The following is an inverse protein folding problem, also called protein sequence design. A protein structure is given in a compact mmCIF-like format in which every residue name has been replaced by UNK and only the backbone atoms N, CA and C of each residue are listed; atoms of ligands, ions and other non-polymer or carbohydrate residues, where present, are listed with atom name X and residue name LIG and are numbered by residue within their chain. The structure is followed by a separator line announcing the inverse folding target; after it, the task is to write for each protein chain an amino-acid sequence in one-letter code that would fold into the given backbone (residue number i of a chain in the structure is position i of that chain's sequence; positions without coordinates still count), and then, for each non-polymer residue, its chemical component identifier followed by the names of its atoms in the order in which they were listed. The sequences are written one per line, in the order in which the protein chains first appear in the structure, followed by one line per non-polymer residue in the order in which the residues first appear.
data_IF_536442543860
#
_entry.id   IF_536442543860
#
_cell.length_a   1.000
_cell.length_b   1.000
_cell.length_c   1.000
_cell.angle_alpha   90.00
_cell.angle_beta   90.00
_cell.angle_gamma   90.00
#
_symmetry.space_group_name_H-M   'P 1'
#
loop_
_entity.id
_entity.type
_entity.pdbx_description
1 polymer ?
#
# COMPACT_ATOMS: atom_id res chain seq x y z
N UNK A 1 11.40 39.01 -0.84
CA UNK A 1 10.88 38.10 -2.35
C UNK A 1 12.23 37.27 -2.69
N UNK A 2 12.44 36.35 -2.15
CA UNK A 2 13.56 35.31 -2.15
C UNK A 2 12.50 34.13 -2.69
N UNK A 3 12.97 33.72 -3.84
CA UNK A 3 12.40 32.50 -4.35
C UNK A 3 13.73 31.19 -3.62
N UNK A 4 13.30 30.44 -2.99
CA UNK A 4 13.73 29.02 -2.62
C UNK A 4 13.93 28.21 -3.74
N UNK A 5 14.45 28.08 -4.38
CA UNK A 5 14.56 26.94 -5.55
C UNK A 5 15.14 25.55 -5.02
N UNK A 6 14.13 24.95 -3.85
CA UNK A 6 14.27 23.25 -3.98
C UNK A 6 13.91 22.17 -4.89
N UNK A 7 15.32 22.20 -5.44
CA UNK A 7 15.05 20.85 -6.57
C UNK A 7 15.12 19.75 -5.32
N UNK A 8 14.38 19.49 -5.11
CA UNK A 8 14.24 17.71 -4.67
C UNK A 8 13.31 17.17 -5.90
N UNK A 9 13.75 16.20 -6.33
CA UNK A 9 13.21 14.99 -7.38
C UNK A 9 11.97 14.10 -6.23
N UNK A 10 11.21 15.10 -5.48
CA UNK A 10 9.35 14.51 -5.47
C UNK A 10 8.77 14.13 -6.94
N UNK A 11 8.81 12.63 -6.51
CA UNK A 11 7.93 12.19 -7.48
C UNK A 11 6.70 12.97 -7.85
N UNK A 12 6.57 13.28 -8.21
CA UNK A 12 4.91 14.36 -8.17
C UNK A 12 4.10 13.75 -8.14
N UNK A 13 3.37 12.90 -7.38
CA UNK A 13 1.90 12.88 -7.67
C UNK A 13 1.31 13.82 -7.32
N UNK A 14 1.02 13.54 -8.31
CA UNK A 14 0.02 14.18 -9.15
C UNK A 14 -0.97 13.32 -9.64
N UNK A 15 -1.88 13.74 -8.23
CA UNK A 15 -2.80 12.61 -8.39
C UNK A 15 -4.32 13.32 -8.70
N UNK A 16 -3.28 12.98 -10.14
CA UNK A 16 -4.82 13.40 -11.82
C UNK A 16 -5.95 12.64 -11.19
N UNK A 17 -6.26 12.10 -10.57
CA UNK A 17 -7.52 11.34 -10.15
C UNK A 17 -8.26 11.57 -8.84
N UNK A 18 -8.11 12.41 -8.19
CA UNK A 18 -9.11 12.66 -7.72
C UNK A 18 -10.57 12.87 -7.66
N UNK A 19 -11.48 11.60 -7.40
CA UNK A 19 -12.55 11.29 -8.15
C UNK A 19 -13.70 11.94 -7.51
N UNK A 20 -13.61 13.26 -7.20
CA UNK A 20 -14.64 14.36 -6.69
C UNK A 20 -14.62 14.60 -5.16
N UNK A 21 -15.05 15.03 -4.84
CA UNK A 21 -15.88 15.14 -3.21
C UNK A 21 -16.51 13.44 -2.66
N UNK A 22 -16.29 13.16 -1.25
CA UNK A 22 -16.41 12.20 -0.82
C UNK A 22 -17.95 12.10 -0.95
N UNK A 23 -18.42 10.21 -1.30
CA UNK A 23 -19.79 11.19 -1.36
C UNK A 23 -20.02 9.51 -0.54
N UNK A 24 -21.57 9.50 -0.51
CA UNK A 24 -22.46 8.00 0.40
C UNK A 24 -23.26 7.60 -0.74
N UNK A 25 -23.52 6.02 -0.30
CA UNK A 25 -24.34 5.64 -0.69
C UNK A 25 -24.93 4.86 0.45
N UNK A 26 -26.46 4.53 0.79
CA UNK A 26 -27.06 3.95 1.73
C UNK A 26 -28.01 3.20 1.35
N UNK A 27 -27.99 1.75 1.91
CA UNK A 27 -29.52 1.22 1.71
C UNK A 27 -29.44 -0.12 3.18
N UNK A 28 -31.02 0.46 4.02
CA UNK A 28 -31.16 -0.24 4.88
C UNK A 28 -32.43 -0.85 4.75
N UNK A 29 -32.44 -2.56 4.73
CA UNK A 29 -33.95 -3.58 4.59
C UNK A 29 -33.69 -3.95 5.68
N UNK A 30 -35.52 -3.57 6.72
CA UNK A 30 -35.75 -4.19 7.55
C UNK A 30 -36.95 -4.78 7.57
N UNK A 31 -36.82 -6.36 7.17
CA UNK A 31 -37.73 -7.32 7.01
C UNK A 31 -38.54 -7.71 8.50
N UNK A 32 -39.74 -7.59 8.78
CA UNK A 32 -40.56 -7.71 9.84
C UNK A 32 -40.73 -9.38 9.84
N UNK A 33 -41.47 -9.79 11.22
CA UNK A 33 -41.82 -11.05 11.67
C UNK A 33 -43.43 -11.36 10.51
N UNK A 34 -44.38 -10.61 10.69
CA UNK A 34 -45.63 -10.52 9.19
C UNK A 34 -44.88 -11.32 8.05
N UNK A 35 -43.87 -10.87 7.59
CA UNK A 35 -43.08 -10.61 6.01
C UNK A 35 -43.40 -9.20 5.32
N UNK A 36 -43.85 -8.75 5.72
CA UNK A 36 -43.51 -7.16 5.13
C UNK A 36 -41.99 -6.80 5.30
N UNK A 37 -41.73 -5.92 4.24
CA UNK A 37 -40.36 -4.95 5.20
C UNK A 37 -40.77 -3.31 4.70
N UNK A 38 -39.51 -2.90 4.99
CA UNK A 38 -39.31 -1.32 4.68
C UNK A 38 -37.66 -1.33 4.36
N UNK A 39 -37.50 -0.09 3.77
CA UNK A 39 -36.57 0.40 3.03
C UNK A 39 -36.33 1.90 3.66
N UNK A 40 -34.64 2.06 3.88
CA UNK A 40 -34.57 3.04 4.23
C UNK A 40 -33.17 3.18 3.22
N UNK A 41 -33.40 4.55 2.69
CA UNK A 41 -32.23 4.57 1.49
C UNK A 41 -31.57 6.35 2.11
N UNK A 42 -30.41 6.79 1.35
CA UNK A 42 -29.39 7.80 0.95
C UNK A 42 -30.13 8.09 0.23
N UNK A 43 -30.85 9.53 0.50
CA UNK A 43 -31.59 10.49 -0.43
C UNK A 43 -31.53 11.75 -0.19
N UNK A 44 -32.28 12.75 -0.47
CA UNK A 44 -32.17 14.25 -0.20
C UNK A 44 -33.61 14.52 1.04
N UNK A 45 -33.42 13.72 1.65
CA UNK A 45 -34.24 13.86 3.12
C UNK A 45 -33.24 14.22 4.16
N UNK A 46 -32.29 13.11 4.00
CA UNK A 46 -30.96 12.97 5.04
C UNK A 46 -30.76 14.50 5.18
N UNK A 47 -29.56 14.06 6.64
CA UNK A 47 -29.00 15.61 6.71
C UNK A 47 -27.49 15.74 6.44
N UNK A 48 -26.76 16.54 6.82
CA UNK A 48 -25.32 17.03 6.50
C UNK A 48 -24.94 17.97 7.39
N UNK A 49 -23.77 18.10 8.13
CA UNK A 49 -23.50 18.91 8.84
C UNK A 49 -21.36 18.85 8.55
N UNK A 50 -20.88 20.35 8.86
CA UNK A 50 -19.14 19.71 9.13
C UNK A 50 -19.15 19.27 10.52
N UNK A 51 -17.98 18.27 9.70
CA UNK A 51 -17.59 17.37 11.07
C UNK A 51 -16.83 18.03 12.02
N UNK A 52 -16.23 17.26 13.29
CA UNK A 52 -15.30 18.12 14.17
C UNK A 52 -13.73 17.12 13.24
N UNK A 53 -13.41 16.55 12.18
CA UNK A 53 -12.76 16.24 11.06
C UNK A 53 -12.31 17.63 10.48
N UNK A 54 -11.42 18.21 10.59
CA UNK A 54 -11.01 19.57 10.02
C UNK A 54 -10.81 19.47 8.44
N UNK A 55 -9.38 18.81 8.60
CA UNK A 55 -8.47 18.42 8.06
C UNK A 55 -8.22 16.76 7.77
N UNK A 56 -8.16 15.98 6.88
CA UNK A 56 -7.88 14.67 6.66
C UNK A 56 -7.49 14.58 4.86
N UNK A 57 -6.35 13.73 5.14
CA UNK A 57 -5.58 13.39 4.19
C UNK A 57 -4.88 11.96 5.01
N UNK A 58 -5.09 11.27 3.46
CA UNK A 58 -4.08 9.56 3.79
C UNK A 58 -2.32 10.23 3.87
N UNK A 59 -2.43 11.12 3.05
CA UNK A 59 -0.76 11.65 2.60
C UNK A 59 -0.36 12.77 3.74
N UNK A 60 -1.26 13.49 4.25
CA UNK A 60 -0.95 14.45 5.42
C UNK A 60 -1.79 14.38 6.86
N UNK A 61 -2.04 13.33 7.35
CA UNK A 61 -2.98 13.34 8.42
C UNK A 61 -4.08 13.78 8.40
N UNK A 62 -4.29 13.88 9.95
CA UNK A 62 -5.77 14.56 10.54
C UNK A 62 -5.89 15.75 11.21
N UNK A 63 -6.71 16.88 11.05
CA UNK A 63 -6.57 17.78 12.70
C UNK A 63 -7.94 17.51 12.58
N UNK A 64 -8.33 17.35 13.92
CA UNK A 64 -9.60 16.89 14.61
C UNK A 64 -9.87 18.76 15.46
N UNK A 65 -10.64 19.19 15.55
CA UNK A 65 -11.34 20.25 16.67
C UNK A 65 -12.64 19.58 17.26
N UNK A 66 -12.18 19.01 18.13
CA UNK A 66 -13.48 18.47 19.60
C UNK A 66 -14.37 19.69 19.70
N UNK A 67 -13.83 20.55 19.68
CA UNK A 67 -15.03 21.80 19.96
C UNK A 67 -15.97 21.93 19.26
N UNK A 68 -16.31 21.37 18.13
CA UNK A 68 -17.10 21.23 16.83
C UNK A 68 -17.97 20.20 16.99
N UNK A 69 -17.72 19.41 17.72
CA UNK A 69 -18.93 17.55 18.14
C UNK A 69 -19.73 18.38 18.36
N UNK A 70 -21.07 17.53 17.53
CA UNK A 70 -22.79 18.19 18.40
C UNK A 70 -22.50 16.65 18.97
N UNK A 71 -22.86 16.68 20.32
CA UNK A 71 -22.97 15.54 21.03
C UNK A 71 -24.51 15.20 20.76
N UNK A 72 -24.44 14.19 20.48
CA UNK A 72 -25.99 13.46 20.57
C UNK A 72 -26.27 12.74 18.68
N UNK A 73 -25.24 13.61 17.90
CA UNK A 73 -25.99 13.53 16.40
C UNK A 73 -26.48 13.02 15.78
N UNK A 74 -26.01 11.56 16.32
CA UNK A 74 -26.54 10.16 16.04
C UNK A 74 -27.16 9.29 17.17
N UNK A 75 -28.18 9.72 17.38
CA UNK A 75 -29.16 9.41 18.57
C UNK A 75 -30.60 9.89 17.94
N UNK A 76 -31.38 9.64 18.37
CA UNK A 76 -32.78 10.01 17.80
C UNK A 76 -32.96 11.10 18.93
N UNK A 77 -34.04 12.29 18.42
CA UNK A 77 -34.30 13.37 19.12
C UNK A 77 -33.20 14.62 19.29
N UNK A 78 -31.95 14.17 18.58
CA UNK A 78 -31.13 15.28 18.18
C UNK A 78 -31.68 16.69 17.66
N UNK A 79 -31.56 17.62 17.47
CA UNK A 79 -32.00 19.03 17.06
C UNK A 79 -31.09 19.90 16.16
N UNK A 80 -31.39 18.55 14.71
CA UNK A 80 -30.72 19.18 13.18
C UNK A 80 -31.32 19.88 13.09
N UNK A 81 -32.26 21.32 13.27
CA UNK A 81 -32.41 22.55 13.18
C UNK A 81 -31.21 23.49 11.93
N UNK A 82 -30.04 22.85 12.12
CA UNK A 82 -28.86 23.90 11.53
C UNK A 82 -28.40 22.64 10.16
N UNK A 83 -29.11 21.71 10.20
CA UNK A 83 -28.37 20.87 9.15
C UNK A 83 -28.93 20.91 8.12
N UNK A 84 -27.84 21.15 6.56
CA UNK A 84 -28.29 21.29 4.99
C UNK A 84 -28.88 20.15 5.44
N UNK A 85 -29.86 19.69 4.12
CA UNK A 85 -29.88 18.59 3.34
C UNK A 85 -28.63 18.37 2.12
N UNK A 86 -28.19 16.91 1.99
CA UNK A 86 -27.14 16.54 1.34
C UNK A 86 -27.62 16.79 -0.37
N UNK A 87 -26.63 17.31 -0.96
CA UNK A 87 -26.29 17.21 -2.78
C UNK A 87 -26.54 15.62 -3.06
N UNK A 88 -27.76 15.65 -3.84
CA UNK A 88 -27.51 14.33 -4.69
C UNK A 88 -26.67 14.77 -6.00
N UNK A 89 -25.42 13.82 -5.71
CA UNK A 89 -24.41 13.42 -6.75
C UNK A 89 -24.22 12.00 -7.64
N UNK A 90 -24.07 12.76 -8.81
CA UNK A 90 -23.51 11.36 -9.88
C UNK A 90 -22.66 10.45 -9.62
N UNK A 91 -23.65 9.32 -9.38
CA UNK A 91 -22.58 7.81 -9.21
C UNK A 91 -20.98 8.05 -9.39
N UNK A 92 -19.68 7.37 -8.77
CA UNK A 92 -18.62 6.99 -9.53
C UNK A 92 -18.97 5.64 -10.52
N UNK A 93 -18.16 6.34 -11.40
CA UNK A 93 -18.00 5.25 -12.57
C UNK A 93 -17.41 3.63 -11.79
N UNK A 94 -18.56 2.28 -12.10
CA UNK A 94 -18.60 1.23 -11.85
C UNK A 94 -19.34 0.22 -11.53
N UNK A 95 -19.20 -0.81 -11.41
CA UNK A 95 -20.13 -1.47 -10.36
C UNK A 95 -19.97 -2.01 -8.96
N UNK A 96 -20.64 -1.01 -8.61
CA UNK A 96 -21.45 -1.64 -6.78
C UNK A 96 -20.98 -3.17 -6.51
N UNK A 97 -20.15 -3.51 -5.94
CA UNK A 97 -19.50 -5.18 -5.39
C UNK A 97 -19.60 -5.30 -3.92
N UNK A 98 -19.79 -6.66 -3.38
CA UNK A 98 -19.68 -6.75 -2.04
C UNK A 98 -18.17 -6.90 -1.96
N UNK A 99 -17.65 -6.51 -0.52
CA UNK A 99 -16.15 -6.67 -0.27
C UNK A 99 -16.21 -7.71 0.24
N UNK A 100 -15.22 -8.90 -0.42
CA UNK A 100 -14.71 -9.84 -0.35
C UNK A 100 -13.64 -10.54 0.51
N UNK A 101 -12.51 -9.11 1.12
CA UNK A 101 -11.30 -9.09 1.53
C UNK A 101 -11.61 -8.93 2.71
N UNK A 102 -10.68 -9.47 3.66
CA UNK A 102 -10.57 -9.28 5.08
C UNK A 102 -10.30 -7.89 5.05
N UNK A 103 -11.21 -6.97 5.87
CA UNK A 103 -10.99 -5.64 6.61
C UNK A 103 -9.75 -5.08 7.00
N UNK A 104 -9.17 -4.25 7.00
CA UNK A 104 -8.35 -3.46 7.93
C UNK A 104 -8.84 -3.00 9.51
N UNK A 105 -8.60 -3.47 10.20
CA UNK A 105 -8.70 -3.47 11.74
C UNK A 105 -7.33 -2.96 12.38
N UNK A 106 -7.63 -2.14 13.85
CA UNK A 106 -6.65 -2.77 14.69
C UNK A 106 -6.08 -3.16 15.28
N UNK A 107 -5.06 -3.79 14.83
CA UNK A 107 -4.81 -5.34 14.96
C UNK A 107 -3.72 -5.14 16.76
N UNK A 108 -3.20 -4.37 16.83
CA UNK A 108 -2.12 -4.27 18.19
C UNK A 108 -2.42 -3.07 18.53
N UNK A 109 -1.83 -2.96 20.02
CA UNK A 109 -1.55 -1.78 20.82
C UNK A 109 -0.38 -1.58 21.28
N UNK A 110 0.32 -0.49 21.03
CA UNK A 110 1.39 -0.64 22.31
C UNK A 110 1.92 0.31 22.65
N UNK A 111 2.06 0.78 24.23
CA UNK A 111 2.78 1.72 24.82
C UNK A 111 3.88 1.66 24.67
N UNK A 112 4.24 3.27 24.48
CA UNK A 112 5.45 3.81 24.89
C UNK A 112 6.30 3.19 25.60
N UNK A 113 7.30 2.36 25.02
CA UNK A 113 8.55 1.78 25.94
C UNK A 113 9.34 2.65 26.92
N UNK A 114 9.54 3.92 25.59
CA UNK A 114 10.33 4.86 26.34
C UNK A 114 10.09 6.44 25.81
N UNK A 115 9.87 7.29 26.67
CA UNK A 115 9.93 9.09 26.54
C UNK A 115 11.20 9.53 26.25
N UNK A 116 11.58 10.08 25.58
CA UNK A 116 12.60 11.17 25.28
C UNK A 116 12.39 12.03 25.32
N UNK A 117 13.11 13.44 25.93
CA UNK A 117 13.02 14.56 25.71
C UNK A 117 14.31 15.58 25.23
N UNK A 118 14.55 15.54 23.87
CA UNK A 118 15.45 16.16 23.04
C UNK A 118 16.38 17.60 23.33
N UNK A 119 14.89 18.39 23.70
CA UNK A 119 14.79 19.94 23.75
C UNK A 119 13.47 20.48 25.19
N UNK A 120 13.75 21.18 26.04
CA UNK A 120 12.67 21.49 26.50
C UNK A 120 11.43 21.95 25.80
N UNK A 121 10.28 21.32 26.63
CA UNK A 121 8.72 20.76 26.33
C UNK A 121 8.43 20.40 24.90
N UNK A 122 9.24 19.50 24.67
CA UNK A 122 9.50 18.81 23.29
C UNK A 122 9.90 17.23 23.68
N UNK A 123 9.04 16.59 23.63
CA UNK A 123 9.02 15.10 23.91
C UNK A 123 8.72 14.19 22.90
N UNK A 124 9.82 12.88 22.73
CA UNK A 124 9.33 12.20 21.90
C UNK A 124 8.90 10.30 22.49
N UNK A 125 7.93 9.90 22.20
CA UNK A 125 7.50 8.24 22.26
C UNK A 125 8.22 7.42 21.68
N UNK A 126 8.84 6.58 22.06
CA UNK A 126 9.53 5.37 21.42
C UNK A 126 8.68 4.31 21.20
N UNK A 127 7.79 3.50 20.70
CA UNK A 127 7.04 2.52 20.60
C UNK A 127 8.05 1.35 20.44
N UNK A 128 9.05 1.24 20.24
CA UNK A 128 10.55 -0.08 20.39
C UNK A 128 9.76 -0.53 18.52
N UNK A 129 8.93 -0.62 18.52
CA UNK A 129 8.54 -0.98 17.11
C UNK A 129 8.07 -0.01 16.02
N UNK A 130 8.71 -0.43 14.81
CA UNK A 130 7.51 0.47 13.54
C UNK A 130 7.04 -0.31 13.18
N UNK A 131 6.26 -0.01 12.96
CA UNK A 131 4.63 -0.40 12.15
C UNK A 131 3.83 0.55 11.41
N UNK A 132 2.78 0.36 10.70
CA UNK A 132 1.64 0.74 10.03
C UNK A 132 0.67 1.72 11.63
N UNK A 133 -0.13 2.07 11.50
CA UNK A 133 -0.56 2.63 12.40
C UNK A 133 -1.38 4.20 12.86
N UNK A 134 -1.97 4.52 13.45
CA UNK A 134 -2.69 5.80 14.07
C UNK A 134 -2.07 5.72 15.66
N UNK A 135 -2.59 6.89 15.87
CA UNK A 135 -1.99 7.46 17.49
C UNK A 135 -3.56 6.82 18.45
N UNK A 136 -3.24 6.98 19.87
CA UNK A 136 -4.20 7.11 20.54
C UNK A 136 -3.76 7.97 21.62
N UNK A 137 -4.85 9.38 21.45
CA UNK A 137 -4.36 10.09 22.24
C UNK A 137 -4.88 10.27 23.95
N UNK A 138 -4.67 10.07 25.14
CA UNK A 138 -5.63 10.66 26.15
C UNK A 138 -4.51 11.89 26.35
N UNK A 139 -5.18 12.73 26.94
CA UNK A 139 -5.28 13.97 27.29
C UNK A 139 -6.05 14.92 27.97
N UNK A 140 -5.34 15.78 29.24
CA UNK A 140 -6.01 16.57 30.04
C UNK A 140 -5.80 18.05 29.36
N UNK A 141 -6.03 19.18 29.68
CA UNK A 141 -5.36 20.37 29.29
C UNK A 141 -6.64 21.32 29.75
N UNK A 142 -6.38 22.59 28.86
CA UNK A 142 -7.64 23.41 28.65
C UNK A 142 -8.34 23.72 27.42
N UNK A 143 -9.54 23.51 27.63
CA UNK A 143 -10.64 23.93 26.40
C UNK A 143 -9.74 24.71 25.24
N UNK A 144 -9.37 24.60 23.77
CA UNK A 144 -9.00 25.38 23.02
C UNK A 144 -7.62 25.11 22.82
N UNK A 145 -6.68 24.07 23.54
CA UNK A 145 -5.27 23.80 23.30
C UNK A 145 -5.37 22.66 22.31
N UNK A 146 -4.06 22.79 21.74
CA UNK A 146 -3.66 22.38 20.65
C UNK A 146 -2.69 21.24 20.91
N UNK A 147 -2.92 19.64 20.69
CA UNK A 147 -1.95 18.94 20.62
C UNK A 147 -1.55 18.10 19.40
N UNK A 148 0.04 18.40 18.54
CA UNK A 148 0.33 17.81 17.78
C UNK A 148 1.06 16.96 17.66
N UNK A 149 1.21 16.23 17.14
CA UNK A 149 1.64 14.40 16.69
C UNK A 149 2.38 14.20 15.68
N UNK A 150 3.68 14.62 15.56
CA UNK A 150 4.37 14.05 14.41
C UNK A 150 5.39 12.73 14.45
N UNK A 151 4.41 11.92 13.82
CA UNK A 151 5.30 10.74 13.22
C UNK A 151 6.34 10.16 12.58
N UNK A 152 7.28 9.84 13.06
CA UNK A 152 8.39 9.09 12.11
C UNK A 152 9.02 7.62 12.36
N UNK A 153 9.12 7.04 11.21
CA UNK A 153 10.16 5.71 11.30
C UNK A 153 11.53 5.92 12.25
N UNK A 154 12.02 7.03 11.47
CA UNK A 154 13.42 7.40 12.34
C UNK A 154 13.86 8.64 12.51
N UNK A 155 14.52 8.98 13.58
CA UNK A 155 14.68 9.97 13.69
C UNK A 155 16.20 10.10 13.11
N UNK A 156 16.19 11.91 13.20
CA UNK A 156 17.43 12.72 12.33
C UNK A 156 18.64 13.03 13.68
N UNK A 157 19.60 13.24 13.34
CA UNK A 157 20.83 13.49 13.90
C UNK A 157 20.66 14.63 15.07
N UNK A 158 19.58 15.32 15.39
CA UNK A 158 18.74 15.82 16.34
C UNK A 158 18.45 15.16 17.38
N UNK A 159 17.62 14.35 17.17
CA UNK A 159 16.38 13.62 17.75
C UNK A 159 15.42 13.93 17.35
N UNK A 160 14.73 14.73 16.29
CA UNK A 160 13.48 14.89 15.65
C UNK A 160 13.33 14.08 15.21
N UNK A 161 11.85 14.10 14.13
CA UNK A 161 11.28 12.62 13.30
C UNK A 161 11.66 13.53 12.23
N UNK A 162 11.91 12.29 11.43
CA UNK A 162 12.69 12.53 10.10
C UNK A 162 11.74 12.02 8.99
N UNK A 163 11.24 13.06 8.55
CA UNK A 163 10.25 12.25 7.41
C UNK A 163 10.87 12.72 5.84
N UNK A 164 12.10 12.77 5.99
CA UNK A 164 12.34 13.63 4.59
C UNK A 164 12.11 12.08 3.17
N UNK A 165 12.19 11.02 3.96
CA UNK A 165 11.81 10.54 2.11
C UNK A 165 10.36 10.40 2.18
N UNK A 166 9.58 10.79 3.01
CA UNK A 166 8.20 10.43 3.16
C UNK A 166 7.42 11.57 2.62
N UNK A 167 7.64 12.95 2.29
CA UNK A 167 6.93 13.95 2.12
C UNK A 167 6.82 14.17 3.70
N UNK A 168 7.33 15.91 3.89
CA UNK A 168 7.22 17.02 4.59
C UNK A 168 6.03 17.75 4.66
N UNK A 169 4.68 18.17 5.45
CA UNK A 169 4.71 17.65 6.68
C UNK A 169 4.07 16.65 6.72
N UNK A 170 3.62 15.38 7.55
CA UNK A 170 2.64 14.41 7.72
C UNK A 170 2.45 14.24 9.64
N UNK A 171 1.69 14.90 9.77
CA UNK A 171 1.12 14.81 11.19
C UNK A 171 -0.48 14.91 12.13
N UNK A 172 -0.85 14.72 13.09
CA UNK A 172 -1.95 14.44 13.85
C UNK A 172 -2.19 15.92 14.65
N UNK A 173 -3.49 16.51 14.44
CA UNK A 173 -3.82 17.55 15.78
C UNK A 173 -5.17 17.41 15.91
N UNK A 174 -5.17 17.49 17.54
CA UNK A 174 -6.21 17.25 18.48
C UNK A 174 -6.36 18.69 19.37
N UNK A 175 -7.77 19.36 19.24
CA UNK A 175 -7.75 20.37 19.75
C UNK A 175 -9.21 20.18 20.92
N UNK A 176 -8.87 20.48 22.25
CA UNK A 176 -9.42 20.41 23.19
C UNK A 176 -10.51 20.99 23.04
N UNK A 177 -11.85 19.78 23.40
CA UNK A 177 -13.27 20.83 24.15
C UNK A 177 -13.31 21.51 25.20
N UNK A 178 -13.01 20.19 26.25
CA UNK A 178 -12.51 21.36 27.42
C UNK A 178 -12.00 20.99 28.23
N UNK A 179 -11.73 20.95 29.44
CA UNK A 179 -11.02 20.65 30.48
C UNK A 179 -10.99 19.53 31.41
N UNK A 180 -11.67 18.53 30.90
CA UNK A 180 -12.09 17.19 31.05
C UNK A 180 -10.50 16.36 30.57
N UNK A 181 -10.65 14.97 31.33
CA UNK A 181 -10.13 13.95 30.56
C UNK A 181 -10.57 13.80 29.46
N UNK A 182 -9.75 13.49 28.22
CA UNK A 182 -10.52 13.15 26.61
C UNK A 182 -9.27 12.52 26.35
N UNK A 183 -10.30 11.36 25.42
CA UNK A 183 -9.69 10.40 24.42
C UNK A 183 -9.66 10.76 23.09
N UNK A 184 -8.67 10.50 22.27
CA UNK A 184 -9.17 10.82 20.81
C UNK A 184 -8.06 9.97 20.13
N UNK A 185 -8.68 9.32 18.75
CA UNK A 185 -7.57 8.90 17.37
C UNK A 185 -8.49 9.24 15.95
N UNK A 186 -7.01 9.60 15.01
CA UNK A 186 -7.83 10.23 14.10
C UNK A 186 -7.99 9.00 13.41
N UNK A 187 -9.55 9.17 12.34
CA UNK A 187 -10.14 8.32 11.96
C UNK A 187 -10.00 7.85 10.29
N UNK A 188 -9.21 8.80 9.56
CA UNK A 188 -9.53 8.73 7.95
C UNK A 188 -7.66 8.54 7.25
N UNK A 189 -6.70 8.19 8.08
CA UNK A 189 -5.66 8.21 8.15
C UNK A 189 -4.45 7.23 8.80
N UNK A 190 -3.69 7.02 7.97
CA UNK A 190 -2.59 6.17 9.21
C UNK A 190 -1.27 6.11 8.19
N UNK A 191 0.18 5.67 9.17
CA UNK A 191 1.24 6.34 8.77
C UNK A 191 2.24 5.33 9.51
N UNK A 192 3.28 4.81 8.43
CA UNK A 192 4.32 3.99 9.25
C UNK A 192 5.52 4.67 10.17
N UNK A 193 5.32 4.23 11.15
CA UNK A 193 6.01 4.96 12.93
C UNK A 193 6.48 3.98 13.87
N UNK A 194 7.48 4.58 14.04
CA UNK A 194 7.98 3.92 16.03
C UNK A 194 8.22 5.12 17.09
N UNK A 195 8.35 6.28 16.27
CA UNK A 195 8.34 7.26 17.10
C UNK A 195 7.55 8.28 16.82
N UNK A 196 7.07 9.05 17.63
CA UNK A 196 5.82 10.08 17.75
C UNK A 196 6.46 11.17 18.59
N UNK A 197 6.93 12.84 17.66
CA UNK A 197 7.38 13.60 18.45
C UNK A 197 5.67 14.66 18.96
N UNK A 198 6.02 15.56 20.15
CA UNK A 198 4.42 15.88 20.65
C UNK A 198 5.03 17.48 20.69
N UNK A 199 4.05 17.90 19.94
CA UNK A 199 3.77 19.45 20.35
C UNK A 199 2.71 20.22 21.01
N UNK A 200 2.71 21.30 22.18
CA UNK A 200 1.52 21.82 22.51
C UNK A 200 1.41 20.87 23.79
N UNK A 201 2.07 19.65 24.18
CA UNK A 201 1.79 18.92 25.50
C UNK A 201 2.69 18.21 26.15
N UNK A 202 2.95 18.56 27.16
CA UNK A 202 4.01 17.30 27.84
C UNK A 202 3.32 15.91 28.61
N UNK A 203 3.94 15.24 28.92
CA UNK A 203 3.67 13.78 29.82
C UNK A 203 3.46 13.99 30.80
N UNK A 204 2.13 13.46 31.55
CA UNK A 204 1.62 13.72 32.90
C UNK A 204 2.86 13.83 34.30
N UNK A 205 3.90 12.96 33.58
CA UNK A 205 4.62 12.38 34.76
C UNK A 205 6.28 13.18 34.49
N UNK A 206 6.22 14.45 33.72
CA UNK A 206 6.94 15.59 33.41
C UNK A 206 7.27 16.79 34.53
N UNK A 207 8.41 16.46 35.06
CA UNK A 207 8.96 17.41 35.85
C UNK A 207 9.34 18.47 35.63
N UNK A 208 9.40 19.97 36.39
CA UNK A 208 9.42 21.37 35.95
C UNK A 208 8.46 21.66 35.82
N UNK A 209 8.28 23.10 35.35
CA UNK A 209 7.62 24.40 34.95
C UNK A 209 7.32 24.21 33.51
N UNK A 210 6.10 23.88 33.04
CA UNK A 210 6.00 23.43 32.17
C UNK A 210 4.74 24.50 30.94
N UNK A 211 4.28 25.95 32.23
CA UNK A 211 3.46 26.51 32.05
C UNK A 211 1.71 25.59 32.40
N UNK A 212 1.04 26.73 31.35
CA UNK A 212 -0.42 25.62 31.32
C UNK A 212 -0.46 24.72 30.27
N UNK A 213 0.72 23.93 29.74
CA UNK A 213 0.37 22.83 28.34
C UNK A 213 -0.31 22.19 28.80
N UNK A 214 -1.22 20.90 28.24
CA UNK A 214 -1.73 19.98 28.46
C UNK A 214 -0.58 19.25 28.69
N UNK A 215 -1.47 17.70 29.40
CA UNK A 215 -0.54 16.82 29.74
C UNK A 215 -1.56 15.52 29.44
N UNK A 216 -0.38 14.94 28.84
CA UNK A 216 -0.61 13.34 28.42
C UNK A 216 -0.41 12.47 29.50
N UNK A 217 -2.12 12.00 29.30
CA UNK A 217 -1.91 10.31 30.57
C UNK A 217 -1.80 9.47 29.80
N UNK A 218 -1.62 9.49 28.47
CA UNK A 218 -1.36 8.09 27.71
C UNK A 218 -1.13 8.64 25.91
N UNK A 219 0.16 7.95 25.62
CA UNK A 219 -0.20 8.01 23.90
C UNK A 219 0.24 6.60 23.31
N UNK A 220 -0.47 6.31 22.25
CA UNK A 220 -0.47 4.44 22.08
C UNK A 220 0.00 4.55 20.74
N UNK A 221 0.58 3.76 20.16
CA UNK A 221 0.47 3.18 18.85
C UNK A 221 -0.98 2.67 18.92
N UNK A 222 -1.55 2.39 17.14
CA UNK A 222 -2.72 1.27 17.08
C UNK A 222 -2.22 1.05 15.93
N UNK A 223 -1.59 -0.02 15.93
CA UNK A 223 -1.55 -0.63 14.52
C UNK A 223 -1.89 -1.12 13.73
N UNK A 224 -2.61 -0.97 12.38
CA UNK A 224 -3.60 -1.30 11.70
C UNK A 224 -3.11 -1.98 10.71
N UNK A 225 -3.91 -3.66 9.92
CA UNK A 225 -3.67 -4.29 9.44
C UNK A 225 -4.55 -4.89 9.12
N UNK A 226 -4.97 -5.75 7.46
CA UNK A 226 -5.99 -6.58 7.23
C UNK A 226 -5.65 -7.22 8.08
N UNK A 227 -7.69 -7.68 8.52
CA UNK A 227 -7.70 -9.36 9.67
C UNK A 227 -7.28 -10.08 9.08
N UNK A 228 -6.25 -10.40 7.58
CA UNK A 228 -6.50 -11.73 7.48
C UNK A 228 -5.71 -12.84 7.94
N UNK A 229 -6.22 -14.18 8.60
CA UNK A 229 -5.58 -14.99 9.41
C UNK A 229 -4.59 -15.37 9.21
N UNK A 230 -3.57 -15.73 10.01
CA UNK A 230 -2.06 -16.07 10.37
C UNK A 230 -2.38 -17.58 9.34
N UNK A 231 -1.25 -17.74 8.57
CA UNK A 231 -1.77 -19.01 7.66
C UNK A 231 -0.20 -19.66 8.13
N UNK A 232 0.91 -19.15 8.93
CA UNK A 232 2.24 -20.01 9.22
C UNK A 232 3.17 -19.34 10.40
N UNK A 233 4.29 -19.90 10.93
CA UNK A 233 5.10 -19.52 11.57
C UNK A 233 6.39 -20.10 11.27
N UNK A 234 7.34 -19.71 11.81
CA UNK A 234 8.85 -19.35 11.58
C UNK A 234 9.68 -19.65 13.11
N UNK A 235 10.58 -20.34 13.30
CA UNK A 235 11.61 -20.78 14.29
C UNK A 235 12.86 -21.49 14.23
N UNK A 236 13.88 -21.02 14.31
CA UNK A 236 14.77 -21.62 14.40
C UNK A 236 15.90 -21.19 16.03
N UNK A 237 16.87 -22.36 15.96
CA UNK A 237 17.90 -22.37 17.02
C UNK A 237 18.61 -21.22 17.40
N UNK A 238 18.84 -20.52 15.97
CA UNK A 238 19.40 -19.40 15.23
C UNK A 238 18.78 -18.35 15.57
N UNK A 239 19.02 -16.89 16.43
CA UNK A 239 18.32 -16.03 16.96
C UNK A 239 18.69 -15.11 15.62
N UNK A 240 19.51 -15.01 14.84
CA UNK A 240 19.38 -14.19 14.07
C UNK A 240 18.11 -14.28 13.13
N UNK A 241 18.21 -15.72 12.55
CA UNK A 241 17.14 -15.98 11.68
C UNK A 241 16.03 -15.27 12.26
N UNK A 242 15.85 -16.40 13.63
CA UNK A 242 13.73 -15.48 14.35
C UNK A 242 13.83 -13.66 14.27
N UNK A 243 14.81 -13.06 14.16
CA UNK A 243 14.90 -12.08 14.29
C UNK A 243 14.59 -11.11 12.90
N UNK A 244 15.20 -11.76 11.95
CA UNK A 244 14.65 -11.42 10.43
C UNK A 244 13.01 -11.75 10.12
N UNK A 245 13.05 -13.54 10.72
CA UNK A 245 11.54 -13.59 10.48
C UNK A 245 10.48 -12.32 11.04
N UNK A 246 10.96 -12.01 12.22
CA UNK A 246 10.09 -10.79 12.73
C UNK A 246 10.30 -9.58 12.03
N UNK A 247 11.20 -9.01 11.08
CA UNK A 247 11.29 -7.77 10.37
C UNK A 247 10.08 -8.10 9.52
N UNK A 248 10.55 -8.81 8.66
CA UNK A 248 9.98 -9.55 7.28
C UNK A 248 8.17 -9.90 7.70
N UNK A 249 7.89 -10.39 8.75
CA UNK A 249 6.40 -10.52 9.50
C UNK A 249 5.73 -8.75 9.92
N UNK A 250 6.71 -7.93 10.31
CA UNK A 250 5.73 -6.56 10.64
C UNK A 250 6.18 -5.92 9.29
N UNK A 251 7.37 -6.11 8.39
CA UNK A 251 7.37 -5.66 6.98
C UNK A 251 5.98 -5.68 6.36
N UNK A 252 5.57 -7.31 6.09
CA UNK A 252 4.22 -7.72 5.70
C UNK A 252 3.27 -6.88 6.35
N UNK A 253 3.17 -7.42 7.48
CA UNK A 253 1.88 -6.35 8.27
C UNK A 253 1.69 -5.24 8.14
N UNK A 254 3.00 -4.36 7.87
CA UNK A 254 2.71 -3.06 7.86
C UNK A 254 1.75 -2.51 6.59
N UNK A 255 2.08 -3.28 5.76
CA UNK A 255 1.80 -3.33 4.37
C UNK A 255 0.74 -4.04 3.66
N UNK A 256 0.01 -4.49 4.14
CA UNK A 256 -1.69 -4.93 3.90
C UNK A 256 -2.64 -4.26 4.25
N UNK A 257 -2.78 -3.10 3.22
CA UNK A 257 -3.94 -2.20 3.80
C UNK A 257 -5.17 -2.16 2.44
N UNK A 258 -5.56 -2.82 2.45
CA UNK A 258 -6.61 -3.59 1.61
C UNK A 258 -6.34 -3.99 0.18
N UNK A 259 -4.52 -3.52 0.22
CA UNK A 259 -3.71 -3.80 -0.89
C UNK A 259 -2.62 -4.34 -0.90
N UNK A 260 -1.68 -4.19 -1.14
CA UNK A 260 -0.42 -4.45 -0.73
C UNK A 260 0.25 -3.37 -1.64
N UNK A 261 1.04 -2.80 -0.18
CA UNK A 261 1.52 -1.51 -0.21
C UNK A 261 3.04 -1.66 -0.41
N UNK A 262 3.65 -0.81 -1.49
CA UNK A 262 5.35 -0.94 -0.68
C UNK A 262 5.97 -0.23 0.28
N UNK A 263 5.35 0.59 1.11
CA UNK A 263 6.03 1.34 2.03
C UNK A 263 4.70 1.73 2.94
N UNK A 264 4.44 2.03 4.57
CA UNK A 264 3.43 2.52 5.09
C UNK A 264 3.55 3.85 5.19
N UNK A 265 4.27 4.56 5.01
CA UNK A 265 4.61 5.86 5.38
C UNK A 265 4.89 7.18 4.26
N UNK A 266 5.30 6.50 3.01
CA UNK A 266 5.33 7.38 1.89
C UNK A 266 4.03 7.50 1.08
N UNK A 267 4.03 6.72 -0.29
CA UNK A 267 3.39 6.18 -1.39
C UNK A 267 2.70 5.29 -0.85
N UNK A 268 2.21 4.81 -0.44
CA UNK A 268 1.23 3.75 -0.09
C UNK A 268 0.48 2.91 -1.09
N UNK A 269 1.31 2.93 -1.77
CA UNK A 269 0.67 2.45 -3.75
C UNK A 269 0.77 0.51 -3.42
N UNK A 270 -0.30 0.09 -4.33
CA UNK A 270 0.12 -1.55 -5.18
C UNK A 270 1.17 -1.69 -6.18
N UNK A 271 2.31 -1.06 -5.94
CA UNK A 271 3.18 -1.33 -7.00
C UNK A 271 2.80 -2.91 -6.91
N UNK A 272 3.27 -3.33 -8.22
CA UNK A 272 2.97 -4.93 -8.64
C UNK A 272 3.74 -5.88 -8.25
N UNK A 273 5.09 -5.25 -8.56
CA UNK A 273 6.34 -6.46 -8.54
C UNK A 273 6.29 -7.42 -7.25
N UNK A 274 6.00 -6.12 -6.17
CA UNK A 274 6.41 -7.03 -4.93
C UNK A 274 5.44 -8.16 -4.44
N UNK A 275 3.77 -8.34 -5.12
CA UNK A 275 3.32 -8.91 -5.03
C UNK A 275 3.78 -10.23 -5.50
N UNK A 276 4.35 -10.42 -6.38
CA UNK A 276 5.21 -11.75 -6.40
C UNK A 276 6.72 -11.94 -6.16
N UNK A 277 7.57 -11.02 -6.22
CA UNK A 277 8.77 -11.11 -5.09
C UNK A 277 8.86 -11.43 -3.84
N UNK A 278 8.10 -10.97 -2.90
CA UNK A 278 7.75 -11.27 -1.73
C UNK A 278 6.09 -12.01 -1.76
N UNK A 279 5.87 -12.85 -2.75
CA UNK A 279 4.66 -13.08 -2.60
C UNK A 279 4.82 -14.81 -2.07
N UNK A 280 6.19 -15.58 -2.24
CA UNK A 280 6.11 -16.75 -1.42
C UNK A 280 6.40 -16.08 0.42
N UNK A 281 6.70 -15.51 0.96
CA UNK A 281 6.98 -14.66 1.95
C UNK A 281 5.25 -14.39 2.50
N UNK A 282 4.73 -13.81 1.55
CA UNK A 282 3.00 -12.97 2.04
C UNK A 282 2.58 -14.64 2.38
N UNK A 283 2.47 -15.54 1.51
CA UNK A 283 1.85 -16.57 1.72
C UNK A 283 1.87 -17.51 2.59
N UNK A 284 3.47 -17.65 2.78
CA UNK A 284 3.58 -18.25 4.12
C UNK A 284 2.98 -17.90 5.44
N UNK A 285 2.87 -16.11 5.85
CA UNK A 285 2.28 -15.70 6.91
C UNK A 285 1.09 -15.67 6.65
N UNK A 286 0.18 -15.35 5.75
CA UNK A 286 -1.17 -14.90 5.81
C UNK A 286 -2.08 -15.86 4.93
N UNK A 287 -3.13 -16.18 5.41
CA UNK A 287 -3.99 -16.25 4.35
C UNK A 287 -4.48 -15.29 3.63
N UNK A 288 -4.23 -15.26 2.42
CA UNK A 288 -3.82 -13.79 1.57
C UNK A 288 -4.80 -14.22 0.52
N UNK A 289 -5.53 -15.50 -0.13
CA UNK A 289 -6.41 -15.66 -0.94
C UNK A 289 -7.38 -14.87 -1.95
N UNK A 290 -8.29 -14.06 -0.67
CA UNK A 290 -9.17 -13.07 -0.79
C UNK A 290 -8.46 -11.68 -1.91
N UNK A 291 -7.34 -11.31 -1.10
CA UNK A 291 -6.90 -10.37 -1.10
C UNK A 291 -6.08 -10.52 -2.68
N UNK A 292 -5.33 -11.52 -2.69
CA UNK A 292 -4.47 -11.74 -4.00
C UNK A 292 -5.55 -11.81 -5.26
N UNK A 293 -6.76 -12.33 -5.12
CA UNK A 293 -7.61 -12.74 -5.90
C UNK A 293 -8.58 -10.75 -6.45
N UNK A 294 -8.57 -10.24 -5.40
CA UNK A 294 -8.60 -8.82 -5.53
C UNK A 294 -7.48 -7.63 -6.29
N UNK A 295 -6.73 -8.20 -5.84
CA UNK A 295 -5.84 -7.91 -6.74
C UNK A 295 -5.38 -7.96 -8.45
N UNK A 296 -5.96 -9.17 -8.60
CA UNK A 296 -5.86 -9.55 -9.94
C UNK A 296 -7.13 -8.85 -10.25
N UNK A 297 -8.00 -8.67 -10.04
CA UNK A 297 -9.43 -7.80 -10.35
C UNK A 297 -8.88 -6.31 -10.51
N UNK A 298 -7.74 -5.62 -9.37
CA UNK A 298 -7.64 -4.34 -10.09
C UNK A 298 -6.50 -4.19 -11.56
N UNK A 299 -6.29 -5.24 -11.33
CA UNK A 299 -5.28 -5.38 -12.61
C UNK A 299 -6.05 -5.19 -14.12
N UNK A 300 -6.94 -6.18 -13.97
CA UNK A 300 -8.12 -6.32 -14.73
C UNK A 300 -8.79 -4.97 -14.99
N UNK A 301 -9.12 -4.03 -14.10
CA UNK A 301 -9.64 -2.98 -14.28
C UNK A 301 -8.99 -1.79 -14.76
N UNK A 302 -7.51 -1.87 -14.47
CA UNK A 302 -6.68 -0.59 -14.82
C UNK A 302 -5.74 -1.12 -16.32
N UNK A 303 -6.24 -2.55 -16.50
CA UNK A 303 -5.28 -2.36 -18.53
C UNK A 303 -6.24 -1.42 -19.24
N UNK A 304 -4.76 -1.00 -19.66
CA UNK A 304 -5.53 0.05 -21.05
C UNK A 304 -5.98 -0.81 -22.20
N UNK A 305 -6.40 -0.05 -23.16
CA UNK A 305 -7.12 -0.48 -23.93
C UNK A 305 -6.11 -1.57 -25.62
N UNK A 306 -4.92 -0.82 -25.21
CA UNK A 306 -3.57 -1.31 -25.84
C UNK A 306 -2.94 -2.02 -25.16
N UNK A 307 -3.44 -2.85 -24.23
CA UNK A 307 -3.03 -3.50 -23.24
C UNK A 307 -2.00 -3.52 -22.08
N UNK A 308 -1.67 -2.75 -21.84
CA UNK A 308 -0.69 -2.45 -20.58
C UNK A 308 -1.61 -2.47 -19.99
N UNK A 309 -0.62 -3.72 -18.38
CA UNK A 309 -1.40 -3.50 -17.05
C UNK A 309 -0.73 -2.69 -16.21
N UNK A 310 -0.61 -1.10 -15.69
CA UNK A 310 0.43 0.14 -15.14
C UNK A 310 1.06 -0.83 -14.07
N UNK A 311 2.80 -0.13 -13.53
CA UNK A 311 2.89 -0.85 -12.48
C UNK A 311 2.90 -0.55 -11.03
N UNK A 312 1.25 -0.25 -10.98
CA UNK A 312 0.47 0.11 -9.95
C UNK A 312 -1.05 -0.08 -10.21
N UNK A 313 -1.77 -1.08 -9.25
CA UNK A 313 -2.85 -1.20 -9.52
C UNK A 313 -4.00 -1.47 -7.92
N UNK A 314 -5.03 -0.57 -7.88
CA UNK A 314 -5.64 0.54 -8.62
C UNK A 314 -4.29 1.62 -9.15
N UNK A 315 -4.75 2.23 -10.34
CA UNK A 315 -4.09 3.04 -10.68
C UNK A 315 -4.54 4.27 -10.48
N UNK A 316 -4.31 4.82 -9.09
CA UNK A 316 -5.01 6.02 -8.64
C UNK A 316 -4.09 7.72 -9.62
N UNK A 317 -2.24 7.60 -9.62
CA UNK A 317 -2.13 8.28 -10.08
C UNK A 317 -0.98 7.66 -11.10
N UNK A 318 -1.38 8.83 -12.58
CA UNK A 318 -0.66 7.62 -13.59
C UNK A 318 0.96 8.27 -13.63
N UNK A 319 1.91 7.28 -13.79
CA UNK A 319 3.22 7.73 -13.45
C UNK A 319 3.58 8.26 -14.80
N UNK A 320 5.17 7.92 -14.91
CA UNK A 320 5.82 8.30 -16.44
C UNK A 320 6.77 7.46 -16.63
N UNK A 321 7.29 7.31 -17.92
CA UNK A 321 7.90 5.99 -18.68
C UNK A 321 8.00 4.62 -18.01
N UNK A 322 9.13 4.77 -17.13
CA UNK A 322 9.39 3.43 -16.72
C UNK A 322 8.79 2.98 -15.50
N UNK A 323 8.21 4.17 -14.33
CA UNK A 323 7.45 3.82 -13.62
C UNK A 323 5.56 3.46 -13.51
N UNK A 324 5.67 3.59 -14.54
CA UNK A 324 4.16 3.09 -15.08
C UNK A 324 4.15 1.70 -15.76
N UNK A 325 4.93 1.61 -17.09
CA UNK A 325 5.30 0.57 -17.80
C UNK A 325 6.85 -0.39 -17.54
N UNK A 326 6.86 -0.97 -16.49
CA UNK A 326 7.97 -1.40 -16.35
C UNK A 326 7.72 -2.84 -16.21
N UNK A 327 8.40 -4.26 -17.12
CA UNK A 327 7.74 -5.45 -18.01
C UNK A 327 7.52 -6.29 -15.99
N UNK A 328 8.64 -6.34 -15.67
CA UNK A 328 8.76 -6.52 -14.68
C UNK A 328 7.11 -6.21 -13.22
N UNK A 329 6.73 -5.40 -13.41
CA UNK A 329 5.93 -4.94 -11.95
C UNK A 329 4.36 -5.09 -13.32
N UNK A 330 4.46 -5.29 -14.10
CA UNK A 330 3.14 -5.17 -15.07
C UNK A 330 3.01 -6.79 -15.20
N UNK A 331 4.10 -8.10 -15.29
CA UNK A 331 4.01 -9.14 -15.32
C UNK A 331 3.06 -9.77 -14.28
N UNK A 332 2.64 -9.11 -13.14
CA UNK A 332 1.73 -9.67 -12.00
C UNK A 332 0.63 -9.90 -12.51
N UNK A 333 0.44 -9.10 -13.78
CA UNK A 333 -0.75 -9.95 -14.22
C UNK A 333 -0.73 -11.49 -14.92
N UNK A 334 0.34 -11.96 -14.73
CA UNK A 334 0.14 -13.18 -15.64
C UNK A 334 0.98 -14.02 -14.18
N UNK A 335 1.33 -13.82 -13.58
CA UNK A 335 2.29 -14.61 -12.42
C UNK A 335 1.12 -14.35 -11.31
N UNK A 336 0.48 -13.20 -10.56
CA UNK A 336 -0.02 -13.16 -9.82
C UNK A 336 -1.68 -14.97 -9.74
N UNK A 337 -2.21 -14.26 -11.06
CA UNK A 337 -3.30 -16.28 -11.18
C UNK A 337 -2.65 -17.18 -11.20
N UNK A 338 -1.47 -17.59 -11.66
CA UNK A 338 -0.55 -18.85 -11.34
C UNK A 338 0.07 -18.49 -9.92
N UNK A 339 0.29 -18.19 -9.44
CA UNK A 339 0.48 -17.97 -8.09
C UNK A 339 -0.50 -18.30 -7.79
N UNK A 340 -1.68 -17.83 -7.31
CA UNK A 340 -3.19 -17.91 -6.52
C UNK A 340 -3.45 -19.58 -6.77
N UNK A 341 -3.28 -20.21 -8.10
CA UNK A 341 -3.29 -21.39 -8.65
C UNK A 341 -1.85 -22.58 -8.12
N UNK A 342 -1.21 -22.08 -7.64
CA UNK A 342 -0.67 -23.29 -7.45
C UNK A 342 -0.43 -23.27 -5.94
N UNK A 343 -1.03 -22.28 -5.14
CA UNK A 343 -1.51 -22.34 -3.59
C UNK A 343 -2.60 -22.73 -3.47
N UNK A 344 -3.45 -22.46 -3.77
CA UNK A 344 -4.95 -22.37 -3.28
C UNK A 344 -5.56 -23.43 -4.69
N UNK A 345 -5.10 -24.21 -5.64
CA UNK A 345 -5.96 -24.70 -6.38
C UNK A 345 -6.85 -23.89 -7.57
N UNK A 346 -7.19 -23.13 -7.14
CA UNK A 346 -8.45 -22.01 -8.07
C UNK A 346 -7.90 -21.85 -9.27
N UNK A 347 -8.34 -22.46 -10.35
CA UNK A 347 -8.33 -22.85 -11.69
C UNK A 347 -9.37 -21.36 -12.64
N UNK A 348 -10.53 -21.26 -11.73
CA UNK A 348 -11.43 -20.02 -11.95
C UNK A 348 -10.72 -18.62 -12.42
N UNK A 349 -10.06 -18.24 -11.22
CA UNK A 349 -8.97 -17.05 -11.61
C UNK A 349 -8.58 -16.83 -12.59
N UNK A 350 -7.72 -18.05 -13.03
CA UNK A 350 -7.51 -18.08 -14.02
C UNK A 350 -7.76 -17.98 -15.70
N UNK A 351 -9.20 -18.76 -15.48
CA UNK A 351 -9.83 -18.04 -16.69
C UNK A 351 -10.66 -16.95 -16.79
N UNK A 352 -10.93 -16.19 -15.91
CA UNK A 352 -11.59 -14.93 -15.71
C UNK A 352 -9.94 -14.15 -15.80
N UNK A 353 -9.20 -13.89 -15.68
CA UNK A 353 -7.67 -13.09 -16.08
C UNK A 353 -7.08 -13.50 -17.46
N UNK A 354 -7.85 -14.73 -17.59
CA UNK A 354 -6.93 -14.89 -19.17
C UNK A 354 -6.71 -13.80 -20.54
N UNK A 355 -8.10 -13.54 -20.60
CA UNK A 355 -8.60 -11.99 -21.50
C UNK A 355 -7.05 -10.90 -20.95
N UNK A 356 -6.81 -10.16 -20.13
CA UNK A 356 -6.47 -9.40 -19.92
C UNK A 356 -4.27 -10.23 -19.43
N UNK A 357 -3.85 -11.50 -19.62
CA UNK A 357 -2.97 -11.85 -19.58
C UNK A 357 -2.93 -11.83 -21.29
N UNK A 358 -3.42 -12.43 -22.12
CA UNK A 358 -3.16 -12.49 -23.75
C UNK A 358 -2.77 -11.05 -24.11
N UNK A 359 -3.94 -10.08 -23.96
CA UNK A 359 -3.63 -8.72 -24.13
C UNK A 359 -2.44 -8.04 -23.25
N UNK A 360 -1.70 -8.66 -22.35
CA UNK A 360 -0.94 -7.75 -21.39
C UNK A 360 0.42 -8.79 -22.33
N UNK A 361 0.16 -9.97 -22.67
CA UNK A 361 1.19 -10.22 -23.66
C UNK A 361 2.14 -9.81 -24.95
N UNK A 362 0.49 -9.70 -25.44
CA UNK A 362 0.52 -8.82 -26.96
C UNK A 362 0.96 -7.24 -26.72
N UNK A 363 0.89 -6.59 -25.52
CA UNK A 363 1.75 -5.15 -25.15
C UNK A 363 2.84 -5.58 -25.30
N UNK A 364 2.94 -6.51 -24.32
CA UNK A 364 4.88 -6.63 -24.25
C UNK A 364 5.21 -7.08 -25.48
N UNK A 365 5.23 -7.54 -26.74
CA UNK A 365 5.22 -8.30 -27.75
C UNK A 365 5.59 -6.78 -29.21
N UNK A 366 4.73 -6.09 -28.98
CA UNK A 366 4.43 -4.99 -29.34
C UNK A 366 5.76 -3.72 -29.32
N UNK A 367 5.80 -4.54 -27.29
CA UNK A 367 7.33 -3.33 -27.78
C UNK A 367 8.66 -4.02 -27.35
N UNK A 368 8.87 -5.46 -28.27
CA UNK A 368 9.91 -6.36 -28.10
C UNK A 368 10.78 -5.66 -29.53
N UNK A 369 11.55 -5.78 -29.91
CA UNK A 369 12.68 -5.98 -30.79
C UNK A 369 13.14 -6.96 -31.12
N UNK A 370 12.59 -7.65 -31.84
CA UNK A 370 13.44 -9.37 -32.12
C UNK A 370 13.21 -10.37 -31.00
N UNK A 371 11.94 -10.11 -30.26
CA UNK A 371 11.88 -10.31 -28.75
C UNK A 371 12.60 -10.28 -27.67
N UNK A 372 13.74 -8.95 -28.02
CA UNK A 372 14.46 -8.67 -26.78
C UNK A 372 12.73 -7.04 -26.30
N UNK A 373 12.90 -6.98 -24.78
CA UNK A 373 12.64 -5.61 -24.35
C UNK A 373 13.54 -5.16 -23.63
N UNK A 374 13.74 -3.68 -23.40
CA UNK A 374 14.63 -3.27 -22.97
C UNK A 374 14.14 -1.70 -22.33
N UNK A 375 13.26 -1.37 -21.80
CA UNK A 375 12.77 0.05 -21.08
C UNK A 375 12.09 -1.27 -19.70
N UNK A 376 11.56 -0.12 -18.74
CA UNK A 376 11.20 -0.30 -17.56
C UNK A 376 12.40 0.29 -16.35
N UNK A 377 12.97 -0.39 -15.07
CA UNK A 377 13.23 -0.42 -13.98
C UNK A 377 14.04 -1.13 -13.25
N UNK A 378 13.82 -2.37 -14.61
CA UNK A 378 14.99 -3.53 -14.16
C UNK A 378 15.49 -3.71 -12.60
N UNK A 379 16.09 -4.38 -12.59
CA UNK A 379 17.00 -4.60 -10.93
C UNK A 379 17.01 -3.67 -10.00
N UNK A 380 15.52 -3.35 -10.07
CA UNK A 380 15.50 -1.80 -8.94
C UNK A 380 16.32 -1.88 -7.87
N UNK A 381 16.91 -0.66 -7.21
CA UNK A 381 17.57 -0.45 -5.97
C UNK A 381 18.85 -1.81 -6.07
N UNK A 382 19.25 -2.42 -7.51
CA UNK A 382 20.74 -3.00 -6.85
C UNK A 382 21.80 -2.51 -6.52
N UNK A 383 22.83 -3.11 -5.84
CA UNK A 383 23.85 -2.53 -5.11
C UNK A 383 25.22 -2.64 -6.22
N UNK A 384 24.80 -1.29 -6.67
CA UNK A 384 25.85 -0.87 -7.58
C UNK A 384 26.83 0.20 -6.92
N UNK A 385 27.50 0.49 -7.57
CA UNK A 385 28.73 1.67 -6.92
C UNK A 385 28.60 2.96 -6.75
N UNK A 386 26.97 3.37 -7.12
CA UNK A 386 26.26 4.88 -6.72
C UNK A 386 25.22 4.49 -5.98
N UNK A 387 24.78 5.34 -5.68
CA UNK A 387 23.37 5.70 -4.86
C UNK A 387 22.08 4.70 -5.16
N UNK A 388 21.48 3.44 -4.83
CA UNK A 388 20.48 2.66 -5.18
C UNK A 388 19.39 3.52 -5.82
N UNK A 389 18.89 2.68 -6.48
CA UNK A 389 17.59 3.58 -7.54
C UNK A 389 17.48 2.95 -9.15
N UNK A 390 17.69 3.42 -10.13
CA UNK A 390 17.79 2.62 -11.16
C UNK A 390 19.18 1.55 -11.24
N UNK A 391 18.56 0.09 -12.21
CA UNK A 391 19.68 -0.38 -11.98
C UNK A 391 21.06 -0.18 -12.44
N UNK A 392 21.85 -0.72 -12.03
CA UNK A 392 23.85 -0.25 -12.60
C UNK A 392 24.36 -1.08 -12.86
N UNK A 393 24.10 -2.63 -12.52
CA UNK A 393 24.72 -3.82 -12.84
C UNK A 393 24.31 -4.85 -13.64
N UNK A 394 23.05 -4.98 -13.29
CA UNK A 394 22.11 -6.05 -14.65
C UNK A 394 21.31 -4.87 -15.65
N UNK A 395 21.87 -5.05 -17.07
CA UNK A 395 21.22 -4.14 -17.83
C UNK A 395 19.73 -4.65 -17.81
N UNK A 396 18.90 -3.49 -17.95
CA UNK A 396 17.42 -3.85 -18.01
C UNK A 396 16.66 -4.70 -18.47
N UNK A 397 17.25 -4.63 -20.37
CA UNK A 397 16.73 -5.93 -21.29
C UNK A 397 16.95 -7.06 -21.00
N UNK A 398 17.85 -7.62 -19.77
CA UNK A 398 17.72 -8.94 -19.51
C UNK A 398 16.85 -9.31 -18.35
N UNK A 399 16.98 -8.78 -17.87
CA UNK A 399 15.39 -8.35 -16.62
C UNK A 399 14.05 -8.71 -17.08
N UNK A 400 13.84 -7.65 -17.91
CA UNK A 400 12.51 -7.30 -18.59
C UNK A 400 12.35 -8.01 -19.83
N UNK A 401 13.51 -9.12 -21.12
CA UNK A 401 12.87 -10.15 -21.85
C UNK A 401 13.55 -11.18 -20.82
N UNK A 402 13.34 -11.39 -19.75
CA UNK A 402 13.34 -12.90 -18.60
C UNK A 402 12.18 -12.82 -18.35
N UNK A 403 11.52 -11.92 -17.61
CA UNK A 403 10.51 -11.93 -17.04
C UNK A 403 9.11 -11.57 -18.05
N UNK A 404 9.48 -11.49 -19.66
CA UNK A 404 8.39 -11.56 -20.64
C UNK A 404 8.50 -13.03 -21.44
N UNK A 405 9.86 -13.54 -20.89
CA UNK A 405 9.77 -15.15 -21.43
C UNK A 405 9.19 -16.33 -20.46
N UNK A 406 9.02 -15.20 -19.00
CA UNK A 406 8.43 -16.40 -17.75
C UNK A 406 6.91 -16.30 -17.92
N UNK A 407 6.25 -15.27 -18.05
CA UNK A 407 5.03 -14.58 -18.88
C UNK A 407 4.26 -15.39 -19.86
N UNK A 408 5.41 -15.95 -21.20
CA UNK A 408 4.37 -16.69 -22.11
C UNK A 408 4.83 -17.91 -21.91
N UNK A 409 6.30 -18.45 -20.99
CA UNK A 409 6.10 -19.76 -20.53
C UNK A 409 5.07 -20.24 -19.38
N UNK A 410 4.74 -19.26 -18.34
CA UNK A 410 3.30 -19.44 -17.65
C UNK A 410 2.16 -18.96 -17.95
N UNK A 411 1.76 -18.72 -19.10
CA UNK A 411 0.20 -18.77 -20.02
C UNK A 411 0.36 -19.73 -20.50
N UNK A 412 1.42 -20.39 -21.33
CA UNK A 412 1.18 -22.26 -21.97
C UNK A 412 1.08 -22.77 -20.74
N UNK A 413 1.26 -22.85 -19.64
CA UNK A 413 1.18 -23.35 -18.52
C UNK A 413 -0.47 -23.55 -18.33
N UNK A 414 -1.05 -22.15 -17.96
CA UNK A 414 -2.18 -22.22 -18.07
C UNK A 414 -3.28 -22.04 -18.68
N UNK A 415 -3.03 -22.37 -20.30
CA UNK A 415 -3.90 -22.74 -21.42
C UNK A 415 -3.75 -24.16 -21.41
N UNK A 416 -3.00 -25.02 -21.31
CA UNK A 416 -2.55 -26.59 -20.96
C UNK A 416 -4.02 -26.79 -19.82
N UNK A 417 -3.87 -26.45 -18.71
CA UNK A 417 -4.85 -26.44 -17.43
C UNK A 417 -6.34 -26.22 -17.87
N UNK A 418 -6.43 -25.08 -18.62
CA UNK A 418 -8.00 -24.51 -19.07
C UNK A 418 -8.53 -25.51 -20.77
N UNK A 419 -7.61 -26.61 -21.36
CA UNK A 419 -8.00 -27.40 -22.31
C UNK A 419 -7.37 -26.61 -23.49
N UNK A 420 -6.84 -25.69 -23.69
CA UNK A 420 -6.44 -24.78 -24.78
C UNK A 420 -5.52 -25.69 -25.88
N UNK A 421 -5.10 -26.75 -26.62
CA UNK A 421 -4.13 -26.77 -26.74
C UNK A 421 -3.46 -26.66 -28.19
N UNK A 422 -3.95 -25.70 -28.89
CA UNK A 422 -3.44 -24.64 -30.01
C UNK A 422 -2.92 -23.45 -29.25
N UNK A 423 -3.51 -22.81 -28.29
CA UNK A 423 -3.01 -21.80 -27.52
C UNK A 423 -1.38 -22.70 -26.91
N UNK A 424 -1.33 -23.28 -26.06
CA UNK A 424 -0.34 -24.31 -25.72
C UNK A 424 0.75 -24.20 -26.96
N UNK A 425 0.33 -24.99 -28.14
CA UNK A 425 1.31 -24.78 -28.96
C UNK A 425 1.76 -23.45 -29.57
N UNK A 426 1.32 -22.26 -29.52
CA UNK A 426 1.49 -21.12 -29.76
C UNK A 426 2.52 -20.89 -28.93
N UNK A 427 2.10 -20.22 -27.61
CA UNK A 427 2.55 -19.82 -26.66
C UNK A 427 4.13 -20.96 -26.22
N UNK A 428 4.53 -21.83 -26.57
CA UNK A 428 5.52 -22.64 -26.51
C UNK A 428 6.68 -22.71 -27.70
N UNK A 429 5.75 -22.35 -29.04
CA UNK A 429 6.77 -21.88 -29.96
C UNK A 429 7.62 -20.57 -29.47
N UNK A 430 6.23 -19.52 -29.04
CA UNK A 430 6.94 -18.28 -29.25
C UNK A 430 7.44 -17.62 -27.99
N UNK A 431 7.95 -18.74 -26.72
CA UNK A 431 8.47 -19.00 -25.69
C UNK A 431 9.98 -19.49 -25.93
N UNK A 432 9.96 -20.65 -27.11
CA UNK A 432 11.02 -21.20 -27.77
C UNK A 432 12.01 -20.09 -28.36
N UNK A 433 10.95 -18.86 -29.10
CA UNK A 433 11.63 -18.08 -29.80
C UNK A 433 12.38 -17.28 -28.98
N UNK A 434 11.50 -16.74 -27.85
CA UNK A 434 12.23 -15.58 -26.35
C UNK A 434 13.33 -16.54 -26.42
N UNK A 435 13.28 -17.62 -25.76
CA UNK A 435 14.64 -18.12 -25.33
C UNK A 435 15.75 -18.68 -25.92
N UNK A 436 15.99 -18.44 -27.66
CA UNK A 436 17.07 -18.08 -28.08
C UNK A 436 17.49 -17.08 -28.71
N UNK A 437 16.81 -15.60 -28.56
CA UNK A 437 16.80 -14.57 -28.71
C UNK A 437 17.67 -13.80 -27.35
N UNK A 438 16.93 -14.72 -26.30
CA UNK A 438 17.68 -14.44 -24.85
C UNK A 438 19.14 -14.72 -24.84
N UNK A 439 19.02 -15.93 -25.26
CA UNK A 439 20.76 -16.83 -24.88
C UNK A 439 21.47 -16.27 -25.87
N UNK A 440 21.24 -15.89 -27.16
CA UNK A 440 22.22 -15.41 -27.94
C UNK A 440 22.60 -14.17 -28.16
N UNK A 441 21.98 -13.07 -27.11
CA UNK A 441 21.93 -11.49 -26.67
C UNK A 441 23.21 -11.62 -25.65
N UNK A 442 22.71 -12.30 -24.44
CA UNK A 442 22.94 -12.62 -22.91
C UNK A 442 24.11 -13.77 -22.69
N UNK A 443 23.98 -14.89 -23.70
CA UNK A 443 24.97 -16.01 -22.81
C UNK A 443 26.06 -15.90 -23.58
N UNK A 444 27.28 -15.97 -22.64
CA UNK A 444 28.79 -16.08 -23.76
C UNK A 444 29.12 -17.77 -22.97
N UNK A 445 29.21 -18.38 -24.55
CA UNK A 445 28.98 -20.24 -24.22
C UNK A 445 30.75 -20.47 -23.74
N UNK A 446 31.51 -19.60 -23.69
CA UNK A 446 32.75 -19.81 -23.60
C UNK A 446 33.12 -19.64 -22.06
N UNK A 447 32.86 -18.48 -21.73
CA UNK A 447 32.77 -18.24 -20.01
C UNK A 447 31.73 -18.83 -19.32
N UNK A 448 30.41 -19.15 -19.88
CA UNK A 448 29.68 -19.46 -18.79
C UNK A 448 29.05 -18.65 -18.47
N UNK A 449 29.56 -17.07 -18.85
CA UNK A 449 28.19 -15.78 -18.12
C UNK A 449 27.58 -15.19 -18.61
N UNK A 450 26.01 -14.91 -17.73
CA UNK A 450 25.29 -13.87 -18.71
C UNK A 450 25.53 -12.42 -18.83
N UNK A 451 25.51 -12.11 -19.56
CA UNK A 451 25.21 -10.33 -19.30
C UNK A 451 26.89 -10.04 -18.82
N UNK A 452 26.78 -8.95 -17.89
CA UNK A 452 27.91 -8.28 -16.91
C UNK A 452 28.26 -9.28 -15.96
N UNK A 453 27.81 -10.46 -15.71
CA UNK A 453 28.01 -11.49 -14.45
C UNK A 453 27.29 -11.18 -13.25
N UNK A 454 26.72 -10.46 -13.04
CA UNK A 454 26.41 -9.05 -11.84
C UNK A 454 25.70 -10.33 -11.68
N UNK A 455 24.63 -10.73 -10.12
CA UNK A 455 23.97 -12.02 -9.40
C UNK A 455 22.76 -11.73 -9.92
N UNK A 456 21.89 -10.81 -10.31
CA UNK A 456 20.92 -11.23 -10.85
C UNK A 456 21.10 -11.74 -12.37
N UNK A 457 22.16 -11.35 -13.16
CA UNK A 457 22.29 -10.95 -14.53
C UNK A 457 22.33 -12.92 -15.01
N UNK A 458 22.74 -13.49 -13.69
CA UNK A 458 23.14 -15.15 -13.57
C UNK A 458 22.00 -15.78 -13.17
N UNK A 459 21.41 -15.42 -12.02
CA UNK A 459 20.01 -15.67 -10.98
C UNK A 459 19.05 -16.22 -12.17
N UNK A 460 18.35 -14.52 -12.62
CA UNK A 460 17.19 -14.21 -13.70
C UNK A 460 17.39 -16.00 -14.29
N UNK A 461 18.11 -16.04 -15.33
CA UNK A 461 17.52 -17.15 -16.38
C UNK A 461 17.53 -18.52 -15.24
N UNK A 462 18.45 -18.63 -14.17
CA UNK A 462 18.07 -19.78 -14.10
C UNK A 462 16.88 -20.05 -13.07
N UNK A 463 16.39 -19.11 -12.70
CA UNK A 463 15.27 -18.95 -11.93
C UNK A 463 14.10 -19.32 -12.76
N UNK A 464 14.14 -18.26 -14.01
CA UNK A 464 13.06 -18.59 -15.16
C UNK A 464 13.13 -19.99 -15.89
N UNK A 465 13.87 -20.53 -15.91
CA UNK A 465 14.57 -21.96 -16.73
C UNK A 465 14.79 -21.18 -18.31
N UNK A 466 15.94 -20.19 -18.78
CA UNK A 466 16.21 -19.65 -19.69
C UNK A 466 17.73 -20.16 -19.69
N UNK A 467 18.02 -21.03 -18.71
CA UNK A 467 19.89 -21.60 -19.05
C UNK A 467 19.67 -22.47 -20.18
N UNK A 468 20.84 -22.28 -20.34
CA UNK A 468 21.42 -23.09 -22.09
C UNK A 468 22.24 -24.43 -21.43
#
# INVERSE_FOLDING_TARGET
TFPVVAKLRLIHINAYRCFGFPKMIFKLKIDYADGTNDIIVSDSSWKTAPSPITYSSIFGGEDYDARLEQEGWNLEGFNETHWKNPLIVTAPTGLLEAEFIYPVIIKDSFNAKRILQPAKDVYIYDFGQNASGIVELKVKGKKGQSVKLTPAELLDSNMRPNQKASGDPYYFIYTLRSDSLETWRPAFTYYGFRYVQVEGAVPDTAAGQHGEMARIVSLKELHNSSSAPVSGSFQSSNQLFNRIDTLIRWAIQSNVQSVVTDCPHREKLSWLEQDYLMGKSIHYNLDIYQLYKNLVYNMIDAQTPDGLVPDIAPEFVPFEHGFRDSPEWGSASVILPWQIYKWYGDTNIISKAYPMMKKYIAYLESKSNKHILSHGLGDWFDYGPRSPGEAQLTPKELTATAIYFYDVFLLSKMAALTGNKEEVKRLNHKADEIKLAFNKKFFNPLTKVYSTGSQTAMAMPISVGLVQ
#
